data_IF_958727722414
#
_entry.id   IF_958727722414
#
_cell.length_a   1.000
_cell.length_b   1.000
_cell.length_c   1.000
_cell.angle_alpha   90.00
_cell.angle_beta   90.00
_cell.angle_gamma   90.00
#
_symmetry.space_group_name_H-M   'P 1'
#
loop_
_entity.id
_entity.type
_entity.pdbx_description
1 polymer ?
#
# COMPACT_ATOMS: atom_id res chain seq x y z
N UNK A 1 4.53 -64.51 -36.75
CA UNK A 1 3.45 -64.93 -36.39
C UNK A 1 2.41 -64.07 -36.41
N UNK A 2 1.34 -64.33 -37.15
CA UNK A 2 0.40 -63.78 -37.40
C UNK A 2 -0.82 -63.70 -35.98
N UNK A 3 -1.67 -63.14 -35.34
CA UNK A 3 -2.96 -62.80 -35.48
C UNK A 3 -3.61 -62.06 -34.83
N UNK A 4 -4.12 -60.67 -35.24
CA UNK A 4 -5.35 -60.22 -35.02
C UNK A 4 -6.87 -60.58 -35.14
N UNK A 5 -8.03 -60.26 -34.49
CA UNK A 5 -8.66 -58.99 -34.17
C UNK A 5 -9.52 -59.23 -33.10
N UNK A 6 -9.90 -57.46 -32.96
CA UNK A 6 -11.72 -57.51 -32.93
C UNK A 6 -12.16 -56.27 -31.98
N UNK A 7 -12.49 -55.48 -32.87
CA UNK A 7 -13.36 -53.74 -32.39
C UNK A 7 -14.20 -53.53 -31.22
N UNK A 8 -13.88 -52.38 -30.91
CA UNK A 8 -15.28 -51.36 -30.35
C UNK A 8 -16.09 -51.57 -29.10
N UNK A 9 -16.08 -50.96 -27.74
CA UNK A 9 -17.71 -50.15 -27.41
C UNK A 9 -17.15 -49.29 -26.40
N UNK A 10 -18.06 -48.33 -26.43
CA UNK A 10 -18.01 -46.81 -25.51
C UNK A 10 -18.12 -47.56 -23.78
N UNK A 11 -17.85 -46.97 -22.75
CA UNK A 11 -18.16 -47.39 -21.34
C UNK A 11 -17.35 -46.04 -19.95
N UNK A 12 -18.49 -45.40 -19.80
CA UNK A 12 -17.97 -44.56 -18.81
C UNK A 12 -18.14 -44.94 -17.33
N UNK A 13 -16.92 -44.55 -16.38
CA UNK A 13 -16.76 -44.29 -14.85
C UNK A 13 -16.75 -45.79 -13.98
N UNK A 14 -15.00 -45.29 -13.66
CA UNK A 14 -15.64 -45.06 -11.90
C UNK A 14 -13.91 -45.16 -11.33
N UNK A 15 -13.22 -44.54 -10.70
CA UNK A 15 -11.99 -44.90 -9.90
C UNK A 15 -11.74 -43.82 -9.30
N UNK A 16 -11.49 -44.49 -7.60
CA UNK A 16 -11.61 -43.60 -6.74
C UNK A 16 -10.64 -42.47 -6.25
N UNK A 17 -10.61 -41.61 -5.58
CA UNK A 17 -9.74 -40.75 -5.06
C UNK A 17 -8.62 -41.21 -4.66
N UNK A 18 -7.43 -40.60 -4.60
CA UNK A 18 -6.89 -40.02 -3.00
C UNK A 18 -5.55 -39.14 -3.57
N UNK A 19 -5.76 -38.09 -3.34
CA UNK A 19 -4.46 -36.95 -3.03
C UNK A 19 -4.58 -35.80 -2.60
N UNK A 20 -4.97 -35.58 -1.28
CA UNK A 20 -5.17 -34.29 -0.54
C UNK A 20 -4.78 -33.19 -0.48
N UNK A 21 -5.12 -32.16 -0.45
CA UNK A 21 -4.62 -31.14 0.18
C UNK A 21 -3.65 -30.58 -0.57
N UNK A 22 -3.71 -29.52 -1.47
CA UNK A 22 -3.03 -28.20 -1.54
C UNK A 22 -3.37 -27.44 -2.59
N UNK A 23 -4.90 -27.52 -3.42
CA UNK A 23 -4.91 -26.47 -4.78
C UNK A 23 -6.48 -25.90 -4.35
N UNK A 24 -6.61 -25.08 -3.18
CA UNK A 24 -7.91 -24.37 -2.94
C UNK A 24 -8.57 -22.46 -3.30
N UNK A 25 -7.35 -21.94 -4.15
CA UNK A 25 -8.10 -20.41 -4.41
C UNK A 25 -7.93 -19.83 -5.94
N UNK A 26 -7.18 -21.18 -6.88
CA UNK A 26 -7.41 -20.47 -7.93
C UNK A 26 -8.69 -20.53 -9.10
N UNK A 27 -9.48 -21.42 -8.60
CA UNK A 27 -10.35 -22.19 -9.13
C UNK A 27 -11.64 -21.44 -9.17
N UNK A 28 -11.33 -20.33 -7.83
CA UNK A 28 -12.53 -19.68 -8.08
C UNK A 28 -12.70 -18.41 -8.37
N UNK A 29 -11.27 -17.89 -8.81
CA UNK A 29 -11.04 -16.55 -9.42
C UNK A 29 -11.32 -16.66 -10.97
N UNK A 30 -11.23 -17.95 -11.50
CA UNK A 30 -10.90 -18.51 -12.54
C UNK A 30 -12.41 -18.89 -13.33
N UNK A 31 -13.50 -19.01 -11.99
CA UNK A 31 -15.28 -19.37 -12.15
C UNK A 31 -15.95 -17.81 -12.28
N UNK A 32 -15.24 -16.82 -11.57
CA UNK A 32 -15.75 -15.32 -11.34
C UNK A 32 -15.55 -14.58 -12.65
N UNK A 33 -14.47 -15.01 -12.96
CA UNK A 33 -13.97 -14.26 -14.44
C UNK A 33 -15.08 -14.50 -15.41
N UNK A 34 -15.19 -16.15 -15.60
CA UNK A 34 -16.22 -16.45 -16.27
C UNK A 34 -17.52 -16.17 -16.25
N UNK A 35 -18.06 -15.70 -15.17
CA UNK A 35 -19.70 -15.04 -14.85
C UNK A 35 -19.32 -13.90 -15.67
N UNK A 36 -18.08 -12.79 -15.00
CA UNK A 36 -18.58 -11.56 -15.42
C UNK A 36 -18.80 -11.53 -16.99
N UNK A 37 -17.53 -12.10 -17.95
CA UNK A 37 -18.00 -12.23 -19.50
C UNK A 37 -19.09 -12.90 -20.16
N UNK A 38 -19.72 -13.64 -18.99
CA UNK A 38 -21.49 -14.52 -19.82
C UNK A 38 -22.02 -13.49 -19.21
N UNK A 39 -21.85 -12.63 -18.31
CA UNK A 39 -23.04 -11.20 -18.15
C UNK A 39 -22.95 -10.50 -19.04
N UNK A 40 -21.92 -10.12 -19.84
CA UNK A 40 -21.27 -9.03 -20.61
C UNK A 40 -20.51 -7.82 -20.22
N UNK A 41 -20.40 -8.26 -18.61
CA UNK A 41 -19.31 -6.73 -18.08
C UNK A 41 -17.91 -6.80 -18.56
N UNK A 42 -17.38 -7.69 -19.08
CA UNK A 42 -15.88 -8.43 -19.71
C UNK A 42 -15.94 -8.63 -20.72
N UNK A 43 -15.19 -8.17 -22.11
CA UNK A 43 -15.02 -9.11 -23.03
C UNK A 43 -13.54 -9.78 -22.84
N UNK A 44 -13.03 -10.31 -23.40
CA UNK A 44 -11.84 -11.14 -23.71
C UNK A 44 -11.24 -11.22 -25.14
N UNK A 45 -10.60 -10.66 -25.77
CA UNK A 45 -9.66 -11.20 -26.53
C UNK A 45 -7.72 -10.49 -26.39
N UNK A 46 -6.98 -11.38 -26.74
CA UNK A 46 -5.88 -11.71 -26.33
C UNK A 46 -5.60 -11.15 -24.93
N UNK A 47 -5.32 -11.99 -23.72
CA UNK A 47 -4.61 -11.63 -22.96
C UNK A 47 -4.73 -10.22 -22.10
N UNK A 48 -5.92 -9.27 -22.78
CA UNK A 48 -5.96 -8.30 -21.85
C UNK A 48 -7.46 -8.36 -20.85
N UNK A 49 -7.78 -7.88 -19.88
CA UNK A 49 -9.18 -7.77 -19.62
C UNK A 49 -9.71 -6.15 -19.60
N UNK A 50 -10.47 -5.87 -20.56
CA UNK A 50 -11.28 -4.41 -20.83
C UNK A 50 -12.77 -4.67 -20.80
N UNK A 51 -12.86 -3.67 -19.41
CA UNK A 51 -13.70 -3.40 -19.26
C UNK A 51 -15.00 -2.15 -19.98
N UNK A 52 -15.87 -2.63 -20.77
CA UNK A 52 -16.37 -1.52 -21.25
C UNK A 52 -16.50 0.26 -20.59
N UNK A 53 -16.10 1.43 -21.43
CA UNK A 53 -16.18 2.59 -20.67
C UNK A 53 -16.97 3.68 -20.88
N UNK A 54 -17.97 2.93 -21.78
CA UNK A 54 -18.91 4.12 -22.70
C UNK A 54 -20.54 3.84 -21.99
N UNK A 55 -20.85 4.15 -21.16
CA UNK A 55 -22.05 4.36 -20.64
C UNK A 55 -21.77 6.11 -20.14
N UNK A 56 -22.31 7.33 -20.42
CA UNK A 56 -22.85 8.44 -19.82
C UNK A 56 -23.14 8.70 -19.00
N UNK A 57 -23.88 7.00 -18.53
CA UNK A 57 -25.10 7.63 -17.25
C UNK A 57 -24.13 7.13 -15.68
N UNK A 58 -22.81 6.71 -15.44
CA UNK A 58 -21.98 6.65 -14.35
C UNK A 58 -20.91 8.14 -14.28
N UNK A 59 -20.99 8.31 -12.96
CA UNK A 59 -20.38 9.22 -12.63
C UNK A 59 -18.53 8.08 -12.52
N UNK A 60 -17.44 9.28 -12.85
CA UNK A 60 -16.23 8.62 -12.82
C UNK A 60 -16.06 8.27 -11.44
N UNK A 61 -16.20 8.72 -10.33
CA UNK A 61 -15.59 8.40 -9.30
C UNK A 61 -16.33 6.88 -8.56
N UNK A 62 -17.29 6.46 -9.60
CA UNK A 62 -17.56 5.21 -9.70
C UNK A 62 -17.26 3.68 -10.63
N UNK A 63 -16.36 4.59 -11.77
CA UNK A 63 -15.58 3.63 -12.49
C UNK A 63 -14.46 2.68 -11.92
N UNK A 64 -14.44 1.37 -12.03
CA UNK A 64 -13.73 0.47 -11.50
C UNK A 64 -12.61 0.15 -12.83
N UNK A 65 -11.53 1.43 -12.65
CA UNK A 65 -10.44 1.10 -13.30
C UNK A 65 -9.37 0.32 -13.13
N UNK A 66 -9.09 -0.63 -14.08
CA UNK A 66 -8.17 -1.91 -13.72
C UNK A 66 -6.48 -1.85 -14.95
N UNK A 67 -6.10 -1.17 -14.25
CA UNK A 67 -4.96 -1.27 -15.04
C UNK A 67 -3.41 -2.05 -14.65
N UNK A 68 -2.95 -2.69 -15.67
CA UNK A 68 -1.82 -3.56 -15.64
C UNK A 68 -1.33 -2.85 -17.01
N UNK A 69 0.22 -2.82 -16.30
CA UNK A 69 1.42 -2.65 -17.54
C UNK A 69 2.24 -3.87 -17.27
N UNK A 70 2.58 -4.20 -18.41
CA UNK A 70 3.69 -5.36 -18.64
C UNK A 70 5.01 -4.96 -18.21
N UNK A 71 5.94 -5.29 -17.21
CA UNK A 71 6.68 -5.60 -17.18
C UNK A 71 7.16 -7.03 -16.71
N UNK A 72 7.93 -8.33 -17.45
CA UNK A 72 8.20 -9.37 -16.33
C UNK A 72 8.88 -9.32 -15.49
N UNK A 73 7.86 -10.42 -14.15
CA UNK A 73 8.89 -10.64 -13.25
C UNK A 73 7.74 -10.03 -11.68
N UNK A 74 7.04 -10.89 -11.53
CA UNK A 74 6.60 -10.38 -10.26
C UNK A 74 5.18 -10.01 -9.67
N UNK A 75 4.02 -10.71 -9.53
CA UNK A 75 2.84 -10.49 -9.39
C UNK A 75 2.81 -10.43 -7.73
N UNK A 76 2.34 -9.41 -7.33
CA UNK A 76 1.99 -8.64 -6.36
C UNK A 76 0.60 -8.30 -6.02
N UNK A 77 -0.23 -9.28 -5.59
CA UNK A 77 -1.85 -9.28 -5.45
C UNK A 77 -2.38 -8.10 -4.62
N UNK A 78 -1.91 -7.17 -3.74
CA UNK A 78 -2.29 -6.62 -2.48
C UNK A 78 -3.38 -5.06 -2.96
N UNK A 79 -2.79 -4.62 -4.06
CA UNK A 79 -3.73 -3.60 -4.24
C UNK A 79 -5.03 -4.08 -4.41
N UNK A 80 -5.66 -5.03 -4.79
CA UNK A 80 -7.16 -5.71 -5.32
C UNK A 80 -7.84 -5.96 -3.91
N UNK A 81 -7.36 -6.42 -2.63
CA UNK A 81 -7.86 -6.90 -1.44
C UNK A 81 -8.87 -5.80 -1.08
N UNK A 82 -8.80 -4.88 -1.00
CA UNK A 82 -9.71 -3.58 -0.90
C UNK A 82 -11.03 -4.13 -1.63
N UNK A 83 -10.94 -3.66 -2.73
CA UNK A 83 -11.59 -3.47 -3.81
C UNK A 83 -12.60 -4.86 -4.05
N UNK A 84 -12.16 -6.32 -3.64
CA UNK A 84 -12.96 -7.66 -3.70
C UNK A 84 -13.36 -7.19 -2.43
N UNK A 85 -12.99 -7.27 -1.28
CA UNK A 85 -13.79 -7.04 -0.40
C UNK A 85 -15.05 -6.06 -0.46
N UNK A 86 -15.46 -4.63 -0.63
CA UNK A 86 -15.91 -3.95 -1.31
C UNK A 86 -16.86 -4.99 -2.35
N UNK A 87 -16.51 -5.53 -3.37
CA UNK A 87 -17.07 -5.94 -4.14
C UNK A 87 -17.76 -7.44 -3.68
N UNK A 88 -17.48 -7.78 -2.73
CA UNK A 88 -17.88 -9.16 -1.88
C UNK A 88 -19.44 -8.49 -1.00
N UNK A 89 -19.05 -7.42 -0.66
CA UNK A 89 -20.21 -7.05 0.33
C UNK A 89 -21.67 -7.00 -0.56
N UNK A 90 -21.22 -5.85 -1.91
CA UNK A 90 -21.98 -5.91 -2.86
C UNK A 90 -22.96 -7.34 -3.11
N UNK A 91 -22.34 -7.93 -3.07
CA UNK A 91 -22.47 -9.23 -3.86
C UNK A 91 -23.49 -9.79 -2.59
N UNK A 92 -22.94 -9.87 -1.26
CA UNK A 92 -24.11 -10.15 -0.10
C UNK A 92 -25.25 -9.05 0.05
N UNK A 93 -25.23 -8.33 -0.85
CA UNK A 93 -27.19 -7.83 -0.80
C UNK A 93 -28.21 -8.12 -1.91
N UNK A 94 -27.50 -8.85 -2.80
CA UNK A 94 -28.61 -9.33 -3.63
C UNK A 94 -28.59 -8.61 -4.47
N UNK A 95 -28.95 -8.99 -5.87
CA UNK A 95 -29.73 -8.17 -7.00
C UNK A 95 -31.03 -7.56 -7.12
N UNK A 96 -31.85 -8.14 -5.51
CA UNK A 96 -33.25 -7.60 -5.70
C UNK A 96 -33.27 -6.71 -5.34
N UNK A 97 -32.60 -5.86 -4.96
CA UNK A 97 -33.22 -4.37 -4.60
C UNK A 97 -32.60 -2.83 -4.98
N UNK A 98 -32.60 -3.16 -6.89
CA UNK A 98 -32.37 -2.38 -7.44
C UNK A 98 -33.15 -2.42 -8.85
N UNK A 99 -34.62 -1.84 -8.67
CA UNK A 99 -35.47 -2.06 -9.31
C UNK A 99 -36.30 -0.77 -9.22
N UNK A 100 -36.86 0.16 -9.43
CA UNK A 100 -37.89 1.34 -8.97
C UNK A 100 -39.25 0.89 -9.71
N UNK A 101 -39.74 0.30 -8.95
CA UNK A 101 -41.28 -0.46 -9.94
C UNK A 101 -42.09 0.75 -9.99
N UNK A 102 -41.86 1.55 -10.98
CA UNK A 102 -43.13 2.73 -11.38
C UNK A 102 -44.37 0.94 -12.01
N UNK A 103 -45.61 1.32 -11.00
CA UNK A 103 -47.02 1.86 -11.69
C UNK A 103 -48.28 1.95 -11.03
N UNK A 104 -48.93 2.02 -11.19
CA UNK A 104 -49.71 3.26 -11.02
C UNK A 104 -50.96 3.73 -9.64
N UNK A 105 -51.64 4.99 -9.91
CA UNK A 105 -52.28 5.08 -9.09
C UNK A 105 -53.57 4.42 -8.68
N UNK A 106 -54.37 4.03 -7.36
CA UNK A 106 -56.05 3.27 -7.27
C UNK A 106 -56.04 3.25 -5.89
N UNK A 107 -57.22 3.91 -5.13
CA UNK A 107 -57.59 4.22 -3.77
C UNK A 107 -57.80 3.00 -2.95
N UNK A 108 -58.21 3.13 -1.51
CA UNK A 108 -58.62 1.77 -0.56
C UNK A 108 -58.29 2.25 0.29
N UNK A 109 -58.59 2.55 1.67
CA UNK A 109 -58.71 2.33 2.93
C UNK A 109 -57.97 1.06 3.76
N UNK A 110 -57.56 1.01 4.72
CA UNK A 110 -57.33 0.30 5.99
C UNK A 110 -56.17 -0.15 6.83
N UNK A 111 -55.86 0.56 7.82
CA UNK A 111 -55.90 0.34 9.00
C UNK A 111 -54.94 -0.65 9.73
N UNK A 112 -54.06 -0.50 10.07
CA UNK A 112 -53.05 -1.28 11.63
C UNK A 112 -52.17 -2.26 11.42
N UNK A 113 -51.71 -2.59 11.85
CA UNK A 113 -50.83 -1.78 13.10
C UNK A 113 -48.93 -3.03 13.20
N UNK A 114 -48.08 -2.33 14.15
CA UNK A 114 -46.98 -2.94 14.40
C UNK A 114 -45.87 -3.05 13.64
N UNK A 115 -45.13 -2.31 14.26
CA UNK A 115 -44.04 -2.68 14.97
C UNK A 115 -42.88 -1.24 14.73
N UNK A 116 -42.19 -1.16 16.19
CA UNK A 116 -41.03 -0.27 16.94
C UNK A 116 -40.33 0.61 15.99
N UNK A 117 -40.62 1.53 16.58
CA UNK A 117 -39.69 3.33 16.45
C UNK A 117 -38.30 2.84 16.94
N UNK A 118 -36.87 2.95 16.27
CA UNK A 118 -35.88 3.47 16.79
C UNK A 118 -35.79 4.96 16.13
N UNK A 119 -36.08 5.61 17.05
CA UNK A 119 -36.36 6.98 16.74
C UNK A 119 -34.49 7.32 16.03
N UNK A 120 -34.58 7.88 14.77
CA UNK A 120 -33.51 9.08 14.56
C UNK A 120 -33.81 10.23 14.95
N UNK A 121 -32.73 10.68 15.91
CA UNK A 121 -32.87 12.17 16.22
C UNK A 121 -32.09 12.94 15.27
N UNK A 122 -33.31 13.99 14.66
CA UNK A 122 -33.17 14.33 13.61
C UNK A 122 -31.94 15.77 14.77
N UNK A 123 -30.78 15.53 14.19
CA UNK A 123 -29.96 16.92 14.44
C UNK A 123 -30.66 18.06 14.28
N UNK A 124 -31.27 18.57 15.04
CA UNK A 124 -31.85 20.36 14.34
C UNK A 124 -30.67 21.29 14.58
N UNK A 125 -30.41 22.12 13.43
CA UNK A 125 -29.67 23.19 13.32
C UNK A 125 -29.48 24.14 14.32
N UNK A 126 -28.03 24.07 14.50
CA UNK A 126 -27.66 25.04 15.61
C UNK A 126 -27.06 25.61 14.54
N UNK A 127 -27.30 26.89 14.28
CA UNK A 127 -26.34 27.90 13.80
C UNK A 127 -24.94 28.29 14.20
N UNK A 128 -24.02 27.66 13.49
CA UNK A 128 -22.88 28.49 13.74
C UNK A 128 -22.50 28.95 12.07
N UNK A 129 -22.48 30.08 12.02
CA UNK A 129 -21.97 30.67 10.81
C UNK A 129 -20.34 30.85 10.51
N UNK A 130 -20.25 29.84 10.63
CA UNK A 130 -18.59 29.39 10.08
C UNK A 130 -18.63 28.29 8.90
N UNK A 131 -17.75 28.98 7.39
CA UNK A 131 -17.95 28.35 6.63
C UNK A 131 -17.36 27.16 6.90
N UNK A 132 -17.55 25.81 7.37
CA UNK A 132 -16.89 24.31 7.26
C UNK A 132 -16.74 24.73 6.21
N UNK A 133 -14.84 24.62 5.72
CA UNK A 133 -14.57 24.09 4.81
C UNK A 133 -14.43 22.77 4.77
N UNK A 134 -14.71 22.15 3.59
CA UNK A 134 -15.04 20.87 3.30
C UNK A 134 -14.42 19.93 4.07
N UNK A 135 -14.63 19.20 4.28
CA UNK A 135 -13.22 18.15 4.97
C UNK A 135 -12.40 17.02 3.47
N UNK A 136 -11.03 16.96 3.72
CA UNK A 136 -10.58 16.49 2.55
C UNK A 136 -10.82 15.15 2.29
N UNK A 137 -11.34 14.56 1.73
CA UNK A 137 -11.69 13.20 0.97
C UNK A 137 -10.72 12.03 1.49
N UNK A 138 -9.23 12.21 0.70
CA UNK A 138 -8.53 11.59 1.34
C UNK A 138 -7.11 12.48 2.30
N UNK A 139 -6.01 11.88 3.04
CA UNK A 139 -5.52 12.39 3.67
C UNK A 139 -4.11 11.44 3.42
N UNK A 140 -3.17 12.40 3.18
CA UNK A 140 -1.86 11.80 2.39
C UNK A 140 -0.86 12.18 3.35
N UNK A 141 0.10 11.00 4.03
CA UNK A 141 0.83 11.69 5.49
C UNK A 141 2.73 11.25 5.07
N UNK A 142 3.29 12.00 5.23
CA UNK A 142 4.68 11.67 5.19
C UNK A 142 4.86 10.72 6.55
N UNK A 143 6.18 10.41 6.82
CA UNK A 143 6.66 9.95 8.27
C UNK A 143 7.47 10.73 8.87
N UNK A 144 8.74 10.95 8.30
CA UNK A 144 9.55 11.42 9.21
C UNK A 144 9.88 12.77 9.58
N UNK A 145 9.33 13.80 10.92
CA UNK A 145 8.69 15.01 11.33
C UNK A 145 7.53 15.06 10.95
N UNK A 146 6.75 13.86 10.42
CA UNK A 146 5.25 14.69 10.46
C UNK A 146 4.31 13.41 11.22
N UNK A 147 4.66 11.84 11.19
CA UNK A 147 3.74 11.35 12.02
C UNK A 147 4.69 10.66 13.16
N UNK A 148 6.43 10.56 12.81
CA UNK A 148 7.29 9.77 13.58
C UNK A 148 8.70 10.98 13.46
N UNK A 149 9.08 11.26 14.60
CA UNK A 149 10.47 11.73 14.83
C UNK A 149 11.42 11.52 13.86
N UNK A 150 12.11 12.82 13.50
CA UNK A 150 13.11 12.61 12.76
C UNK A 150 14.04 11.59 12.96
N UNK A 151 14.36 11.78 14.29
CA UNK A 151 15.23 10.99 15.24
C UNK A 151 15.34 9.52 15.49
N UNK A 152 13.41 9.21 15.49
CA UNK A 152 13.54 7.57 14.94
C UNK A 152 13.98 6.82 13.69
N UNK A 153 14.37 7.46 12.32
CA UNK A 153 15.15 6.89 11.84
C UNK A 153 16.36 6.87 11.87
N UNK A 154 16.85 8.83 12.35
CA UNK A 154 18.64 8.82 12.22
C UNK A 154 18.82 7.96 13.05
N UNK A 155 18.39 7.72 14.65
CA UNK A 155 19.01 7.27 15.81
C UNK A 155 18.49 6.20 16.28
N UNK A 156 18.01 5.55 15.70
CA UNK A 156 17.25 4.27 15.81
C UNK A 156 17.58 3.51 14.57
N UNK A 157 16.80 3.34 13.53
CA UNK A 157 16.56 2.15 12.02
C UNK A 157 17.54 2.10 11.52
N UNK A 158 18.14 3.35 11.24
CA UNK A 158 19.31 3.44 10.35
C UNK A 158 20.86 2.55 11.66
N UNK A 159 20.80 3.08 12.34
CA UNK A 159 22.16 2.21 13.49
C UNK A 159 21.48 1.20 13.72
N UNK A 160 20.29 0.60 14.04
CA UNK A 160 20.02 -0.71 14.05
C UNK A 160 20.39 -1.68 12.88
N UNK A 161 20.15 -1.21 11.64
CA UNK A 161 20.88 -1.91 10.55
C UNK A 161 21.69 -2.04 10.66
N UNK A 162 22.87 -1.09 10.36
CA UNK A 162 24.51 -0.79 10.48
C UNK A 162 24.55 -2.03 11.56
N UNK A 163 23.96 -2.09 12.78
CA UNK A 163 24.71 -2.63 13.80
C UNK A 163 24.42 -4.44 13.63
N UNK A 164 23.44 -4.39 12.94
CA UNK A 164 23.00 -5.96 13.08
C UNK A 164 22.87 -6.68 11.64
N UNK A 165 23.54 -5.84 10.91
CA UNK A 165 23.47 -6.06 9.10
C UNK A 165 24.26 -8.16 9.37
N UNK A 166 25.38 -8.09 10.16
CA UNK A 166 26.23 -8.83 10.27
C UNK A 166 25.46 -10.15 11.16
N UNK A 167 24.83 -9.92 12.09
CA UNK A 167 23.66 -11.55 12.51
C UNK A 167 23.20 -11.41 11.35
N UNK A 168 22.22 -10.52 11.27
CA UNK A 168 21.08 -11.00 10.23
C UNK A 168 21.51 -11.81 9.09
N UNK A 169 22.38 -11.41 8.43
CA UNK A 169 23.17 -11.92 7.28
C UNK A 169 23.57 -13.47 7.83
N UNK A 170 24.12 -13.52 9.11
CA UNK A 170 24.47 -14.90 9.32
C UNK A 170 23.28 -16.05 9.62
N UNK A 171 22.18 -15.24 10.27
CA UNK A 171 21.05 -16.07 10.82
C UNK A 171 20.38 -16.78 9.63
N UNK A 172 19.90 -15.50 8.52
CA UNK A 172 19.35 -15.54 7.28
C UNK A 172 20.05 -15.93 5.98
N UNK A 173 20.99 -16.10 6.01
CA UNK A 173 22.13 -16.45 4.58
C UNK A 173 21.63 -17.53 3.84
N UNK A 174 20.68 -18.82 4.24
CA UNK A 174 20.56 -19.60 3.23
C UNK A 174 19.16 -19.17 2.80
N UNK A 175 18.40 -18.28 3.71
CA UNK A 175 16.98 -18.36 3.03
C UNK A 175 17.07 -17.41 1.88
N UNK A 176 15.90 -17.72 0.62
CA UNK A 176 15.76 -17.24 -0.97
C UNK A 176 15.93 -15.99 -0.68
N UNK A 177 15.02 -14.74 0.13
CA UNK A 177 14.68 -13.99 0.38
C UNK A 177 16.66 -13.04 0.92
N UNK A 178 17.45 -13.82 1.36
CA UNK A 178 18.57 -12.97 2.02
C UNK A 178 19.70 -13.56 0.90
N UNK A 179 19.44 -14.42 0.22
CA UNK A 179 20.27 -15.00 -1.15
C UNK A 179 20.13 -14.04 -2.48
N UNK A 180 18.79 -13.29 -1.91
CA UNK A 180 18.54 -12.27 -3.78
C UNK A 180 19.04 -11.25 -3.01
N UNK A 181 19.13 -10.73 -1.51
CA UNK A 181 19.53 -9.70 -1.36
C UNK A 181 21.45 -9.83 -1.30
N UNK A 182 21.92 -10.69 -0.85
CA UNK A 182 23.66 -11.24 -1.17
C UNK A 182 23.74 -10.68 -3.17
N UNK A 183 22.79 -11.06 -3.90
CA UNK A 183 22.92 -11.05 -5.77
C UNK A 183 22.85 -9.95 -5.90
N UNK A 184 22.05 -8.90 -5.46
CA UNK A 184 21.80 -8.03 -5.22
C UNK A 184 22.85 -6.62 -4.73
N UNK A 185 23.65 -6.65 -3.88
CA UNK A 185 24.19 -6.25 -3.51
C UNK A 185 25.49 -6.45 -3.73
N UNK A 186 25.80 -7.63 -4.75
CA UNK A 186 27.34 -8.42 -5.39
C UNK A 186 27.37 -7.57 -6.72
N UNK A 187 26.21 -7.58 -7.26
CA UNK A 187 25.90 -6.84 -8.33
C UNK A 187 26.05 -5.45 -8.16
N UNK A 188 25.54 -4.75 -7.10
CA UNK A 188 26.19 -3.09 -6.85
C UNK A 188 27.61 -3.10 -6.73
N UNK A 189 28.14 -4.00 -5.84
CA UNK A 189 29.27 -3.41 -5.33
C UNK A 189 30.12 -3.77 -6.62
N UNK A 190 30.28 -4.60 -7.62
CA UNK A 190 30.91 -5.18 -8.82
C UNK A 190 30.63 -3.71 -9.84
N UNK A 191 29.74 -2.90 -9.97
CA UNK A 191 29.79 -1.32 -10.36
C UNK A 191 30.20 -0.85 -9.75
N UNK A 192 30.09 -0.30 -8.51
CA UNK A 192 31.04 0.32 -7.67
C UNK A 192 32.08 0.31 -7.85
N UNK A 193 32.74 -0.99 -7.83
CA UNK A 193 33.94 -1.29 -8.40
C UNK A 193 35.01 -0.50 -9.88
N UNK A 194 33.90 -0.69 -10.18
CA UNK A 194 33.85 -0.18 -11.93
C UNK A 194 34.05 1.25 -11.91
N UNK A 195 33.47 1.81 -10.95
CA UNK A 195 33.43 3.39 -10.92
C UNK A 195 34.75 4.15 -9.52
N UNK A 196 35.01 3.14 -9.07
CA UNK A 196 36.07 3.62 -8.48
C UNK A 196 35.55 4.16 -6.76
N UNK A 197 34.30 3.52 -6.53
CA UNK A 197 33.55 4.46 -5.55
C UNK A 197 34.35 4.06 -4.05
N UNK A 198 34.70 4.97 -3.31
CA UNK A 198 35.49 4.29 -2.13
C UNK A 198 34.66 3.61 -1.47
N UNK A 199 35.82 2.66 -0.73
CA UNK A 199 35.00 1.76 0.65
C UNK A 199 34.35 0.93 0.16
N UNK A 200 34.19 0.49 -1.21
CA UNK A 200 33.84 -0.91 -2.20
C UNK A 200 35.23 -1.44 -2.39
N UNK A 201 34.65 -3.06 -1.59
CA UNK A 201 35.19 -4.10 -1.42
C UNK A 201 34.72 -5.42 -2.36
N UNK A 202 35.93 -6.31 -3.21
CA UNK A 202 35.08 -7.30 -3.78
C UNK A 202 34.37 -8.34 -2.39
N UNK A 203 33.00 -8.40 -2.90
CA UNK A 203 32.50 -9.74 -2.18
C UNK A 203 32.86 -11.31 -2.83
N UNK A 204 33.48 -12.07 -2.41
CA UNK A 204 33.88 -13.47 -2.55
C UNK A 204 32.83 -14.29 -2.48
N UNK A 205 33.30 -14.88 -4.14
CA UNK A 205 32.02 -16.37 -4.40
C UNK A 205 31.74 -17.14 -3.58
N UNK A 206 30.55 -17.57 -3.49
CA UNK A 206 30.03 -18.63 -2.18
C UNK A 206 31.10 -19.97 -1.53
N UNK A 207 32.17 -20.08 -2.45
CA UNK A 207 32.53 -21.37 -2.53
C UNK A 207 33.87 -20.89 -1.54
N UNK A 208 34.21 -19.26 -0.80
CA UNK A 208 35.11 -18.66 -0.28
C UNK A 208 34.65 -19.20 1.13
N UNK A 209 33.07 -19.70 1.53
CA UNK A 209 33.14 -19.74 2.36
C UNK A 209 32.13 -18.94 3.13
N UNK A 210 30.80 -19.22 4.21
CA UNK A 210 29.98 -18.15 4.46
C UNK A 210 30.27 -16.94 4.96
N UNK A 211 31.74 -17.20 6.12
CA UNK A 211 31.55 -16.08 6.86
C UNK A 211 32.50 -15.33 6.19
N UNK A 212 33.18 -15.54 5.31
CA UNK A 212 34.20 -14.41 4.47
C UNK A 212 33.02 -13.70 3.09
N UNK A 213 32.00 -14.15 2.99
CA UNK A 213 31.48 -13.51 2.18
C UNK A 213 30.46 -12.05 3.29
N UNK A 214 29.69 -12.79 4.53
CA UNK A 214 29.50 -11.90 5.39
C UNK A 214 30.24 -11.00 5.41
N UNK A 215 31.31 -10.96 6.25
CA UNK A 215 32.61 -9.75 6.52
C UNK A 215 32.41 -9.12 5.58
N UNK A 216 32.76 -9.71 3.92
CA UNK A 216 32.80 -8.70 2.99
C UNK A 216 31.59 -8.00 2.73
N UNK A 217 30.26 -8.33 2.88
CA UNK A 217 28.95 -7.86 2.92
C UNK A 217 28.99 -6.76 3.79
N UNK A 218 29.31 -7.02 4.94
CA UNK A 218 29.56 -6.30 5.93
C UNK A 218 29.75 -5.05 6.20
N UNK A 219 31.18 -4.79 5.78
CA UNK A 219 32.10 -3.58 5.50
C UNK A 219 31.70 -2.70 4.49
N UNK A 220 31.07 -3.65 3.04
CA UNK A 220 30.35 -2.67 1.99
C UNK A 220 29.21 -1.85 2.30
N UNK A 221 27.70 -2.70 3.48
CA UNK A 221 27.05 -1.93 3.55
C UNK A 221 27.44 -0.99 5.02
N UNK A 222 27.97 -1.33 5.59
CA UNK A 222 28.66 -0.42 6.59
C UNK A 222 29.36 1.46 6.20
N UNK A 223 30.29 0.52 4.91
CA UNK A 223 30.60 1.58 4.15
C UNK A 223 29.48 2.44 3.32
N UNK A 224 28.66 2.01 2.50
CA UNK A 224 27.66 2.82 1.63
C UNK A 224 26.43 3.16 2.81
N UNK A 225 26.32 2.84 3.89
CA UNK A 225 25.32 3.46 5.19
C UNK A 225 26.29 4.93 5.74
N UNK A 226 27.35 4.28 6.07
CA UNK A 226 28.35 6.25 6.39
C UNK A 226 28.43 6.87 5.71
N UNK A 227 28.34 6.85 3.88
CA UNK A 227 28.44 7.35 2.93
C UNK A 227 26.64 8.34 2.49
N UNK A 228 26.02 8.09 3.06
CA UNK A 228 24.66 8.21 3.03
C UNK A 228 23.67 7.63 1.72
N UNK A 229 24.81 6.71 0.66
CA UNK A 229 24.16 6.39 0.01
C UNK A 229 22.61 5.65 -0.78
N UNK A 230 22.29 6.33 -1.25
CA UNK A 230 20.92 6.19 -1.70
C UNK A 230 20.52 4.98 -2.62
N UNK A 231 20.65 3.58 -2.47
CA UNK A 231 21.15 2.66 -3.49
C UNK A 231 19.84 1.46 -3.12
N UNK A 232 19.17 0.80 -3.84
CA UNK A 232 18.16 -0.12 -4.06
C UNK A 232 18.47 -1.20 -3.19
N UNK A 233 19.49 -1.98 -3.53
CA UNK A 233 20.18 -2.76 -3.05
C UNK A 233 20.69 -2.66 -1.05
N UNK A 234 20.78 -1.66 -1.13
CA UNK A 234 20.91 -1.57 0.65
C UNK A 234 19.76 -1.07 1.11
N UNK A 235 18.66 -0.51 0.50
CA UNK A 235 17.37 -0.61 0.99
C UNK A 235 16.34 -1.78 1.52
N UNK A 236 17.17 -2.61 0.35
CA UNK A 236 16.07 -3.84 0.42
C UNK A 236 16.37 -4.55 1.41
N UNK A 237 18.28 -4.85 1.27
CA UNK A 237 18.76 -5.54 2.92
C UNK A 237 18.12 -4.11 4.39
N UNK A 238 18.36 -2.90 4.21
CA UNK A 238 17.84 -2.48 5.66
C UNK A 238 16.52 -3.03 5.90
N UNK A 239 15.49 -3.15 4.53
CA UNK A 239 14.30 -3.92 4.72
C UNK A 239 13.98 -4.80 5.77
N UNK A 240 14.60 -5.92 5.28
CA UNK A 240 14.41 -7.38 5.59
C UNK A 240 15.51 -7.13 7.29
N UNK A 241 16.63 -6.63 7.70
CA UNK A 241 17.02 -6.26 8.41
C UNK A 241 16.00 -5.34 9.67
N UNK A 242 15.43 -4.37 9.33
CA UNK A 242 14.04 -4.07 10.61
C UNK A 242 12.98 -5.21 10.35
N UNK A 243 12.94 -5.58 9.67
CA UNK A 243 11.64 -6.73 9.76
C UNK A 243 12.09 -8.00 10.54
N UNK A 244 12.99 -8.50 10.76
CA UNK A 244 13.97 -9.36 11.86
C UNK A 244 13.82 -8.33 13.10
N UNK A 245 14.26 -6.92 13.43
CA UNK A 245 14.27 -6.24 14.29
C UNK A 245 12.60 -6.71 14.87
N UNK A 246 12.01 -5.75 14.15
CA UNK A 246 10.30 -5.91 14.36
C UNK A 246 10.15 -7.28 14.88
N UNK A 247 9.83 -8.25 14.13
CA UNK A 247 9.37 -9.71 14.36
C UNK A 247 10.01 -9.72 15.76
N UNK A 248 11.40 -9.92 16.38
CA UNK A 248 11.78 -10.38 17.59
C UNK A 248 11.91 -8.97 18.50
N UNK A 249 11.04 -7.80 18.40
CA UNK A 249 10.47 -6.75 19.32
C UNK A 249 11.74 -6.40 19.85
N UNK A 250 13.02 -6.30 18.79
CA UNK A 250 14.04 -5.52 19.30
C UNK A 250 13.99 -3.99 18.28
N UNK A 251 12.64 -3.90 17.74
CA UNK A 251 12.45 -2.79 17.34
C UNK A 251 11.04 -2.12 17.54
N UNK A 252 10.65 -1.01 17.82
CA UNK A 252 8.85 -0.98 18.49
C UNK A 252 8.65 0.31 17.42
N UNK A 253 7.89 0.50 16.34
CA UNK A 253 7.63 1.84 15.96
C UNK A 253 6.97 2.85 16.77
N UNK A 254 7.65 4.17 16.50
CA UNK A 254 7.37 5.05 17.41
C UNK A 254 6.16 6.05 16.79
N UNK A 255 5.29 7.03 16.88
CA UNK A 255 4.97 7.65 16.00
C UNK A 255 4.13 9.12 17.57
N UNK A 256 3.47 10.06 17.18
CA UNK A 256 3.48 11.08 17.91
C UNK A 256 2.16 11.00 18.67
N UNK A 257 2.00 11.32 19.60
CA UNK A 257 0.97 10.93 20.11
C UNK A 257 -0.62 11.66 19.81
N UNK A 258 -0.69 12.87 19.07
CA UNK A 258 -1.79 13.22 18.34
C UNK A 258 -2.09 11.91 17.41
N UNK A 259 -1.03 11.78 16.38
CA UNK A 259 -1.26 10.58 15.17
C UNK A 259 -2.03 9.81 15.37
N UNK A 260 -2.44 8.61 16.30
CA UNK A 260 -3.27 7.33 16.53
C UNK A 260 -4.54 7.94 16.62
N UNK A 261 -4.67 9.36 17.41
CA UNK A 261 -5.98 9.90 17.79
C UNK A 261 -6.68 10.34 16.46
N UNK A 262 -6.02 11.04 15.43
CA UNK A 262 -6.19 11.54 14.38
C UNK A 262 -6.49 10.70 13.54
N UNK A 263 -5.81 9.31 13.35
CA UNK A 263 -6.22 8.41 12.71
C UNK A 263 -6.99 7.56 12.78
N UNK A 264 -7.77 7.66 14.07
CA UNK A 264 -9.07 7.20 14.79
C UNK A 264 -10.14 8.09 14.92
N UNK A 265 -9.81 9.42 14.24
CA UNK A 265 -10.98 10.15 14.25
C UNK A 265 -11.55 10.23 12.44
N UNK A 266 -10.24 10.71 11.48
CA UNK A 266 -10.54 10.84 10.68
C UNK A 266 -11.08 9.19 9.56
N UNK A 267 -10.66 8.05 10.01
CA UNK A 267 -11.51 6.81 9.71
C UNK A 267 -12.65 6.63 10.37
N UNK A 268 -13.40 7.23 11.36
CA UNK A 268 -14.46 7.13 11.75
C UNK A 268 -15.71 8.44 11.23
N UNK A 269 -14.86 9.48 10.69
CA UNK A 269 -15.15 10.42 9.33
C UNK A 269 -15.33 9.60 8.59
N UNK A 270 -15.09 8.38 7.94
CA UNK A 270 -14.85 8.03 6.55
C UNK A 270 -13.92 8.44 5.46
N UNK A 271 -12.53 9.64 6.26
CA UNK A 271 -11.68 9.97 5.15
C UNK A 271 -10.64 8.68 5.15
N UNK A 272 -9.99 8.88 3.78
CA UNK A 272 -9.03 7.42 3.71
C UNK A 272 -7.50 8.23 4.05
N UNK A 273 -6.75 7.32 4.42
CA UNK A 273 -5.60 7.93 5.27
C UNK A 273 -4.77 6.89 4.25
N UNK A 274 -3.88 7.58 3.52
CA UNK A 274 -2.43 6.97 2.89
C UNK A 274 -0.70 7.54 3.49
N UNK A 275 -0.20 7.00 2.97
CA UNK A 275 1.84 7.35 3.62
C UNK A 275 2.05 7.54 2.39
N UNK A 276 2.76 8.10 2.38
CA UNK A 276 3.86 8.39 1.26
C UNK A 276 5.53 9.00 1.83
N UNK A 277 6.22 7.95 1.06
CA UNK A 277 7.71 8.30 2.19
C UNK A 277 8.78 7.98 1.09
N UNK A 278 10.08 7.98 1.52
CA UNK A 278 11.40 7.83 0.81
C UNK A 278 12.03 6.33 1.32
N UNK A 279 10.75 6.03 2.62
CA UNK A 279 11.36 4.53 3.07
C UNK A 279 10.68 3.28 2.02
N UNK A 280 10.97 2.03 2.15
CA UNK A 280 9.95 0.99 1.10
C UNK A 280 8.74 0.61 1.69
N UNK A 281 7.43 0.52 1.19
CA UNK A 281 6.23 0.17 1.58
C UNK A 281 6.42 -0.86 3.00
N UNK A 282 7.84 -2.14 2.54
CA UNK A 282 8.02 -3.02 3.57
C UNK A 282 8.47 -2.50 5.00
N UNK A 283 9.06 -0.96 4.91
CA UNK A 283 9.26 -0.38 6.06
C UNK A 283 8.51 -0.07 6.81
N UNK A 284 7.46 0.78 5.96
CA UNK A 284 6.25 1.97 6.49
C UNK A 284 5.61 0.47 6.77
N UNK A 285 5.31 -0.51 6.66
CA UNK A 285 4.29 -1.63 6.89
C UNK A 285 4.85 -1.73 8.69
N UNK A 286 5.82 -2.19 8.55
CA UNK A 286 6.43 -2.58 10.22
C UNK A 286 6.29 -1.34 11.32
N UNK A 287 6.96 0.51 10.58
CA UNK A 287 6.90 0.95 11.71
C UNK A 287 5.58 1.25 11.83
N UNK A 288 4.23 0.86 11.19
CA UNK A 288 2.95 1.16 11.44
C UNK A 288 2.25 -0.07 12.43
N UNK A 289 2.99 -1.19 11.67
CA UNK A 289 2.22 -2.47 12.16
C UNK A 289 2.34 -3.13 14.09
N UNK A 290 3.71 -2.17 14.27
CA UNK A 290 4.36 -2.43 15.32
C UNK A 290 4.54 -1.08 16.53
N UNK A 291 3.63 -0.45 16.60
CA UNK A 291 3.99 1.18 17.60
C UNK A 291 3.53 0.37 18.81
N UNK A 292 4.31 1.89 19.20
CA UNK A 292 3.75 1.98 20.55
C UNK A 292 1.90 2.21 21.10
N UNK A 293 1.39 1.93 19.71
CA UNK A 293 0.12 2.40 20.29
C UNK A 293 -0.55 0.84 19.49
N UNK A 294 -0.23 0.21 19.19
CA UNK A 294 -0.75 -0.94 18.89
C UNK A 294 -0.39 -1.30 17.41
N UNK A 295 -0.87 -2.18 16.30
CA UNK A 295 -1.26 -1.51 15.48
C UNK A 295 -2.04 -0.68 14.39
N UNK A 296 -1.58 0.43 13.47
CA UNK A 296 -2.19 1.46 13.57
C UNK A 296 -2.45 0.95 11.70
N UNK A 297 -1.80 -0.06 11.24
CA UNK A 297 -2.18 0.03 9.71
C UNK A 297 -4.07 -0.09 9.67
N UNK A 298 -4.90 -0.90 10.45
CA UNK A 298 -6.19 -0.98 10.57
C UNK A 298 -6.88 0.61 10.01
N UNK A 299 -6.29 1.64 10.04
CA UNK A 299 -6.44 3.17 9.91
C UNK A 299 -5.98 3.13 8.42
N UNK A 300 -4.99 2.74 8.02
CA UNK A 300 -4.43 2.93 6.70
C UNK A 300 -5.13 2.29 5.39
N UNK A 301 -5.30 2.88 4.39
CA UNK A 301 -5.67 2.53 3.05
C UNK A 301 -4.14 2.28 2.65
N UNK A 302 -3.03 2.49 2.40
CA UNK A 302 -2.41 2.47 1.36
C UNK A 302 -0.82 3.19 1.52
N UNK A 303 0.21 2.10 1.19
CA UNK A 303 1.39 3.00 0.96
C UNK A 303 2.30 3.31 -0.36
N UNK A 304 2.73 4.19 -0.19
CA UNK A 304 3.50 5.54 -1.60
C UNK A 304 4.68 5.05 -0.78
N UNK A 305 5.65 4.51 -2.43
CA UNK A 305 7.23 4.94 -2.01
C UNK A 305 7.78 5.61 -3.31
N UNK A 306 8.74 5.63 -3.41
CA UNK A 306 10.08 6.09 -4.26
C UNK A 306 9.61 5.13 -5.84
N UNK A 307 9.21 4.54 -5.35
CA UNK A 307 8.16 3.47 -6.87
C UNK A 307 7.02 4.64 -7.42
N UNK A 308 6.78 5.40 -7.08
CA UNK A 308 5.82 6.11 -7.34
C UNK A 308 6.26 7.41 -8.21
N UNK A 309 7.24 8.24 -7.85
CA UNK A 309 8.25 8.76 -8.23
C UNK A 309 8.98 9.81 -6.91
N UNK A 310 9.55 10.60 -6.89
CA UNK A 310 10.51 11.41 -5.81
C UNK A 310 9.18 12.69 -5.32
N UNK A 311 9.73 12.28 -4.17
CA UNK A 311 8.63 13.00 -3.16
C UNK A 311 8.85 14.60 -3.31
N UNK A 312 9.85 15.42 -4.31
CA UNK A 312 10.40 16.42 -4.69
C UNK A 312 10.03 17.24 -6.02
N UNK A 313 9.09 16.00 -7.07
CA UNK A 313 8.75 15.74 -8.01
C UNK A 313 7.24 16.25 -8.16
N UNK A 314 6.83 17.17 -9.03
CA UNK A 314 5.34 17.58 -8.87
C UNK A 314 4.81 16.43 -9.52
N UNK A 315 5.26 15.68 -10.52
CA UNK A 315 4.62 13.95 -10.92
C UNK A 315 4.52 13.12 -10.01
N UNK A 316 4.96 13.36 -9.23
CA UNK A 316 4.46 12.28 -8.27
C UNK A 316 3.12 12.15 -7.56
N UNK A 317 2.82 13.43 -7.22
CA UNK A 317 1.60 13.60 -6.41
C UNK A 317 0.61 13.52 -7.46
N UNK A 318 0.78 14.15 -9.35
CA UNK A 318 0.10 13.73 -10.06
C UNK A 318 -0.56 12.20 -10.26
N UNK A 319 0.75 11.45 -9.87
CA UNK A 319 -0.07 10.27 -10.03
C UNK A 319 -0.14 9.66 -8.70
N UNK A 320 0.01 9.82 -7.45
CA UNK A 320 -0.79 9.50 -6.45
C UNK A 320 -2.26 10.18 -6.46
N UNK A 321 -2.51 11.26 -6.83
CA UNK A 321 -4.01 11.47 -7.38
C UNK A 321 -4.74 10.60 -8.11
N UNK A 322 -4.09 10.42 -9.58
CA UNK A 322 -4.65 9.64 -10.23
C UNK A 322 -4.80 8.07 -9.58
N UNK A 323 -3.77 7.55 -8.72
CA UNK A 323 -4.10 6.20 -8.14
C UNK A 323 -4.53 6.23 -7.33
N UNK A 324 -4.77 7.13 -6.48
CA UNK A 324 -6.32 7.38 -5.64
C UNK A 324 -7.64 7.49 -5.98
N UNK A 325 -7.48 7.55 -7.09
CA UNK A 325 -9.13 7.80 -7.99
C UNK A 325 -9.53 9.21 -8.13
N UNK A 326 -9.18 10.34 -7.17
CA UNK A 326 -10.03 11.24 -6.52
C UNK A 326 -10.29 12.33 -8.43
N UNK A 327 -11.65 12.91 -8.00
CA UNK A 327 -12.25 13.61 -9.28
C UNK A 327 -11.39 14.92 -9.28
N UNK A 328 -10.81 15.60 -7.91
CA UNK A 328 -9.89 16.62 -7.79
C UNK A 328 -8.73 16.39 -6.79
N UNK A 329 -7.51 17.05 -7.51
CA UNK A 329 -6.39 16.62 -6.62
C UNK A 329 -7.04 17.58 -5.47
N UNK A 330 -6.91 18.72 -5.57
CA UNK A 330 -7.65 19.45 -3.91
C UNK A 330 -8.48 18.53 -3.26
N UNK A 331 -8.86 17.43 -3.52
CA UNK A 331 -9.69 16.68 -2.30
C UNK A 331 -8.81 16.01 -1.63
N UNK A 332 -7.55 15.81 -2.28
CA UNK A 332 -5.93 15.65 -1.23
C UNK A 332 -5.74 16.10 -0.38
N UNK A 333 -5.20 16.26 1.05
CA UNK A 333 -4.76 16.84 2.07
C UNK A 333 -3.79 16.02 1.99
N UNK A 334 -2.39 16.75 1.86
CA UNK A 334 -0.96 16.09 2.09
C UNK A 334 -0.38 16.75 2.84
N UNK A 335 0.34 16.33 4.42
CA UNK A 335 1.04 16.78 5.33
C UNK A 335 2.76 16.21 5.30
N UNK A 336 3.56 17.03 5.43
CA UNK A 336 4.83 17.01 5.43
C UNK A 336 5.43 17.90 6.25
N UNK A 337 7.00 17.59 6.87
CA UNK A 337 7.83 18.88 7.70
C UNK A 337 8.57 19.11 6.51
N UNK A 338 8.56 19.03 4.95
CA UNK A 338 9.79 19.39 3.94
C UNK A 338 8.75 20.13 3.13
N UNK A 339 9.54 20.99 3.39
CA UNK A 339 8.73 22.53 2.52
C UNK A 339 9.10 22.12 0.73
N UNK A 340 9.95 21.50 0.66
CA UNK A 340 10.29 21.10 -1.27
C UNK A 340 9.26 20.06 -1.54
N UNK A 341 8.91 19.74 -0.58
CA UNK A 341 8.00 18.56 -0.64
C UNK A 341 6.38 19.07 -0.95
N UNK A 342 6.27 19.77 0.23
CA UNK A 342 5.16 21.00 0.21
C UNK A 342 4.47 21.96 -1.31
N UNK A 343 5.79 21.78 -1.53
CA UNK A 343 5.55 23.18 -2.81
C UNK A 343 5.54 21.48 -3.99
N UNK A 344 6.43 20.80 -4.26
CA UNK A 344 5.90 19.83 -5.68
C UNK A 344 4.58 19.12 -5.38
N UNK A 345 3.86 19.12 -4.28
CA UNK A 345 2.04 18.33 -3.86
C UNK A 345 1.55 19.84 -4.25
N UNK A 346 1.33 21.00 -3.82
CA UNK A 346 0.93 22.22 -4.30
C UNK A 346 0.66 22.27 -5.78
N UNK A 347 1.87 22.17 -6.35
CA UNK A 347 2.26 22.30 -8.03
C UNK A 347 1.62 21.47 -8.50
N UNK A 348 1.13 20.25 -8.07
CA UNK A 348 0.38 19.02 -8.36
C UNK A 348 -1.29 19.31 -8.04
N UNK A 349 -1.19 20.61 -7.50
CA UNK A 349 -3.36 20.83 -6.97
C UNK A 349 -3.72 20.49 -5.56
N UNK A 350 -3.03 19.47 -4.66
CA UNK A 350 -3.32 19.51 -3.22
C UNK A 350 -3.34 20.27 -2.55
N UNK A 351 -4.16 19.74 -1.39
CA UNK A 351 -4.41 20.95 -0.43
C UNK A 351 -2.71 20.45 0.37
N UNK A 352 -2.26 21.49 1.10
CA UNK A 352 -1.10 20.90 1.81
C UNK A 352 -0.90 21.89 3.49
N UNK A 353 -0.85 21.18 4.17
CA UNK A 353 0.02 21.49 5.37
C UNK A 353 1.15 20.91 6.10
N UNK A 354 1.90 22.20 6.41
CA UNK A 354 3.24 21.50 6.88
C UNK A 354 3.30 21.78 8.40
N UNK A 355 3.45 20.34 8.54
CA UNK A 355 4.23 19.75 10.25
C UNK A 355 4.81 20.04 10.86
N UNK A 356 5.21 21.07 12.28
CA UNK A 356 6.42 21.55 12.71
C UNK A 356 6.03 20.14 13.82
N UNK A 357 7.17 19.65 13.88
CA UNK A 357 7.43 19.13 15.29
C UNK A 357 8.66 19.16 16.01
N UNK A 358 8.74 18.84 16.90
CA UNK A 358 10.14 18.74 17.42
C UNK A 358 11.09 18.23 16.38
N UNK A 359 12.49 18.90 16.26
CA UNK A 359 13.66 18.13 16.03
C UNK A 359 13.75 18.94 14.72
N UNK A 360 12.28 19.05 13.84
CA UNK A 360 12.48 19.49 11.86
C UNK A 360 13.25 20.79 11.97
N UNK A 361 13.97 20.72 11.08
CA UNK A 361 14.55 21.99 10.64
C UNK A 361 13.64 23.41 10.37
N UNK A 362 14.05 24.33 10.58
CA UNK A 362 13.68 25.43 10.54
C UNK A 362 13.19 25.81 8.66
N UNK A 363 11.62 26.24 8.63
CA UNK A 363 10.96 26.89 7.37
C UNK A 363 11.46 27.85 6.78
N UNK A 364 12.01 28.47 5.73
CA UNK A 364 12.05 29.62 4.63
C UNK A 364 10.74 30.60 5.57
N UNK A 365 11.36 31.95 5.55
CA UNK A 365 10.92 33.00 6.00
C UNK A 365 9.64 33.40 4.93
N UNK A 366 8.09 33.45 5.14
CA UNK A 366 7.15 33.72 4.34
C UNK A 366 7.03 32.57 3.29
N UNK A 367 7.26 31.58 3.72
CA UNK A 367 6.98 30.29 2.78
C UNK A 367 5.71 29.60 1.87
N UNK A 368 4.47 30.36 2.57
CA UNK A 368 3.06 30.74 2.20
C UNK A 368 1.95 29.58 2.45
N UNK A 369 2.65 29.05 3.38
CA UNK A 369 1.70 27.93 3.57
C UNK A 369 1.15 27.52 5.43
N UNK A 370 -0.15 27.12 5.26
CA UNK A 370 -0.33 27.07 6.62
C UNK A 370 0.54 25.62 7.27
N UNK A 371 0.67 25.88 8.84
CA UNK A 371 1.66 24.88 9.57
C UNK A 371 0.44 24.77 10.56
N UNK A 372 0.48 23.60 10.87
CA UNK A 372 0.18 22.37 12.67
C UNK A 372 1.18 21.67 13.30
N UNK A 373 0.90 21.71 14.47
CA UNK A 373 1.70 21.30 15.46
C UNK A 373 1.45 20.04 15.86
N UNK A 374 0.22 19.73 15.82
CA UNK A 374 -0.56 18.60 16.20
C UNK A 374 -1.42 17.97 14.95
N UNK A 375 -2.14 16.48 14.79
CA UNK A 375 -3.03 16.66 13.60
C UNK A 375 -4.68 16.78 14.30
N UNK A 376 -4.55 17.07 15.24
CA UNK A 376 -5.53 17.19 16.39
C UNK A 376 -6.28 18.86 15.94
N UNK A 377 -5.69 19.72 15.26
CA UNK A 377 -5.63 20.82 14.52
C UNK A 377 -6.80 20.64 13.12
N UNK A 378 -6.68 19.62 12.57
CA UNK A 378 -7.26 18.98 11.37
C UNK A 378 -8.66 18.44 11.92
#
# INVERSE_FOLDING_TARGET
>A
MASSPVVSLNGVMAGRASLGYMESKAPMKLKLCRRFCTLGWASSAGGSIAAEVHRDSVPRSNRLIAMGRHSANIFQAEGYHCLFNDALELHHLGPNNLIPNHVPQQTGRGLADYANISTYVKAGALNSNNPTEPLPRCVVLDIEGTTTPISFVTDVLFPYARDNVGRHLSATFESPETRDDIKLLRSQVEDDLKQGVQGAVPIPADEAGKEQVIAALVGNVEAMIKADRKITALKQLQGHIWQTGFENNELEGVVFEDVPKALTNWNSLGIKVYIYSSGSRLAQRLIFGKTNYGDLRKYLCGFFDTNVGNKKETQSYIEISESLGVDKPSDVLFLTDVYQEAVAAKDAGLEVLISVRPGNGPLPENHGFNTISSFLEI
#
